data_IF_646418163426
#
_entry.id   IF_646418163426
#
_cell.length_a   1.000
_cell.length_b   1.000
_cell.length_c   1.000
_cell.angle_alpha   90.00
_cell.angle_beta   90.00
_cell.angle_gamma   90.00
#
_symmetry.space_group_name_H-M   'P 1'
#
loop_
_entity.id
_entity.type
_entity.pdbx_description
1 polymer ?
#
# COMPACT_ATOMS: atom_id res chain seq x y z
N UNK A 1 -38.34 -3.55 14.87
CA UNK A 1 -38.76 -3.29 13.49
C UNK A 1 -38.59 -1.90 12.61
N UNK A 2 -37.62 -1.24 12.64
CA UNK A 2 -37.89 0.09 11.96
C UNK A 2 -36.62 -0.02 10.94
N UNK A 3 -36.82 0.04 9.59
CA UNK A 3 -35.74 -0.32 8.79
C UNK A 3 -35.02 0.73 7.96
N UNK A 4 -34.07 0.57 8.06
CA UNK A 4 -33.05 0.80 7.51
C UNK A 4 -33.31 1.53 6.15
N UNK A 5 -33.25 2.82 5.73
CA UNK A 5 -33.62 3.27 3.78
C UNK A 5 -32.50 4.17 3.95
N UNK A 6 -30.88 4.47 4.48
CA UNK A 6 -29.90 5.49 4.33
C UNK A 6 -28.95 4.85 3.78
N UNK A 7 -29.15 3.92 2.94
CA UNK A 7 -27.75 3.35 2.33
C UNK A 7 -27.08 3.67 0.65
N UNK A 8 -28.02 4.35 0.13
CA UNK A 8 -27.54 4.16 -1.43
C UNK A 8 -26.77 5.25 -2.14
N UNK A 9 -26.97 6.40 -0.96
CA UNK A 9 -25.92 7.84 -1.26
C UNK A 9 -24.53 7.85 -0.74
N UNK A 10 -23.99 7.49 -0.03
CA UNK A 10 -23.22 7.11 1.43
C UNK A 10 -22.28 6.12 0.41
N UNK A 11 -22.70 5.39 -0.40
CA UNK A 11 -21.79 4.13 -0.77
C UNK A 11 -20.74 4.68 -1.77
N UNK A 12 -21.55 5.62 -2.49
CA UNK A 12 -20.14 6.18 -3.83
C UNK A 12 -19.24 7.11 -3.21
N UNK A 13 -19.68 7.89 -1.72
CA UNK A 13 -19.09 8.82 -1.52
C UNK A 13 -17.71 7.74 -0.85
N UNK A 14 -17.52 6.73 0.40
CA UNK A 14 -17.24 5.83 1.19
C UNK A 14 -16.26 5.75 -0.11
N UNK A 15 -16.17 5.47 -1.17
CA UNK A 15 -15.11 4.72 -2.38
C UNK A 15 -14.07 6.05 -2.72
N UNK A 16 -13.88 7.41 -1.93
CA UNK A 16 -12.75 7.60 -1.89
C UNK A 16 -11.78 7.67 -0.12
N UNK A 17 -12.32 6.71 0.48
CA UNK A 17 -11.63 6.60 1.95
C UNK A 17 -10.82 5.94 1.66
N UNK A 18 -9.58 6.38 1.19
CA UNK A 18 -8.24 5.91 1.23
C UNK A 18 -7.90 5.66 2.65
N UNK A 19 -7.79 3.94 2.69
CA UNK A 19 -6.56 3.24 3.93
C UNK A 19 -5.08 4.07 3.58
N UNK A 20 -5.24 5.18 4.52
CA UNK A 20 -3.97 5.45 5.05
C UNK A 20 -3.12 4.65 5.52
N UNK A 21 -2.79 3.61 5.19
CA UNK A 21 -1.70 2.54 5.74
C UNK A 21 0.14 3.01 5.49
N UNK A 22 1.02 3.95 6.16
CA UNK A 22 2.29 4.53 6.27
C UNK A 22 2.24 5.66 5.36
N UNK A 23 1.37 6.47 5.42
CA UNK A 23 1.30 8.18 5.03
C UNK A 23 1.16 8.22 3.32
N UNK A 24 0.50 7.00 3.15
CA UNK A 24 0.51 6.92 1.59
C UNK A 24 -0.77 6.96 1.10
N UNK A 25 -1.63 8.37 1.35
CA UNK A 25 -2.87 8.32 0.10
C UNK A 25 -2.16 9.17 -0.92
N UNK A 26 -1.58 9.06 -1.98
CA UNK A 26 -1.51 10.21 -2.98
C UNK A 26 -2.43 10.60 -3.90
N UNK A 27 -3.25 11.79 -3.47
CA UNK A 27 -4.16 12.05 -4.66
C UNK A 27 -3.34 12.58 -5.95
N UNK A 28 -2.70 11.46 -6.67
CA UNK A 28 -2.90 11.76 -7.67
C UNK A 28 -3.96 12.43 -8.43
N UNK A 29 -3.68 13.53 -8.90
CA UNK A 29 -4.24 14.26 -10.01
C UNK A 29 -4.00 13.35 -10.88
N UNK A 30 -5.03 12.91 -11.76
CA UNK A 30 -4.92 12.24 -12.99
C UNK A 30 -5.12 13.59 -13.95
N UNK A 31 -4.63 13.39 -15.18
CA UNK A 31 -4.50 14.21 -16.62
C UNK A 31 -6.28 13.89 -16.87
N UNK A 32 -6.85 14.95 -16.74
CA UNK A 32 -8.45 14.84 -17.73
C UNK A 32 -7.98 14.44 -18.69
N UNK A 33 -8.57 13.33 -19.40
CA UNK A 33 -8.67 13.52 -20.53
C UNK A 33 -9.68 14.45 -21.36
N UNK A 34 -9.25 15.39 -22.06
CA UNK A 34 -9.60 16.22 -23.08
C UNK A 34 -10.49 15.40 -24.53
N UNK A 35 -11.29 15.22 -23.84
CA UNK A 35 -12.73 14.88 -25.13
C UNK A 35 -13.71 16.12 -25.69
N UNK A 36 -13.47 15.76 -27.27
CA UNK A 36 -14.27 16.58 -28.26
C UNK A 36 -15.69 16.18 -27.48
N UNK A 37 -16.64 18.12 -26.47
CA UNK A 37 -17.64 17.65 -26.93
C UNK A 37 -18.34 17.54 -28.48
N UNK A 38 -19.55 16.43 -28.42
CA UNK A 38 -20.60 16.62 -29.45
C UNK A 38 -21.80 16.73 -28.60
N UNK A 39 -21.74 17.84 -29.04
CA UNK A 39 -23.24 18.30 -28.77
C UNK A 39 -24.60 17.32 -28.98
N UNK A 40 -25.33 16.72 -28.60
CA UNK A 40 -26.24 15.73 -29.16
C UNK A 40 -27.49 16.70 -28.83
N UNK A 41 -28.16 17.09 -29.95
CA UNK A 41 -29.69 17.93 -29.90
C UNK A 41 -30.74 16.71 -29.33
N UNK A 42 -31.05 16.80 -28.56
CA UNK A 42 -32.61 16.19 -27.93
C UNK A 42 -33.34 16.48 -28.55
N UNK A 43 -33.95 15.59 -29.62
CA UNK A 43 -35.51 16.37 -30.59
C UNK A 43 -36.19 15.90 -29.19
N UNK A 44 -37.69 16.58 -28.88
CA UNK A 44 -38.26 17.01 -28.10
C UNK A 44 -39.15 15.83 -28.98
N UNK A 45 -39.71 14.43 -28.68
CA UNK A 45 -40.92 13.91 -29.24
C UNK A 45 -42.22 14.56 -28.49
N UNK A 46 -42.99 15.21 -29.89
CA UNK A 46 -44.37 15.22 -29.17
C UNK A 46 -45.55 14.30 -29.42
N UNK A 47 -45.86 13.69 -28.90
CA UNK A 47 -47.26 12.75 -28.65
C UNK A 47 -48.17 13.37 -30.00
N UNK A 48 -48.58 12.88 -30.21
CA UNK A 48 -50.58 12.83 -31.56
C UNK A 48 -50.75 11.33 -30.73
N UNK A 49 -51.87 12.58 -30.43
CA UNK A 49 -53.11 11.72 -30.22
C UNK A 49 -53.69 11.86 -31.66
N UNK A 50 -53.88 10.04 -32.20
CA UNK A 50 -54.67 9.59 -33.13
C UNK A 50 -55.67 9.64 -33.01
N UNK A 51 -57.47 10.24 -33.15
CA UNK A 51 -58.40 9.62 -33.18
C UNK A 51 -58.73 8.87 -34.14
N UNK A 52 -59.32 7.67 -33.47
CA UNK A 52 -60.00 6.55 -33.80
C UNK A 52 -61.27 6.69 -34.98
N UNK A 53 -61.08 6.45 -36.30
CA UNK A 53 -61.81 6.36 -37.60
C UNK A 53 -63.14 5.08 -36.98
N UNK A 54 -63.89 6.06 -37.48
CA UNK A 54 -65.69 5.19 -37.28
C UNK A 54 -65.96 4.47 -38.54
N UNK A 55 -65.83 3.11 -38.92
CA UNK A 55 -66.02 2.70 -39.62
C UNK A 55 -67.74 2.54 -40.60
N UNK A 56 -68.34 2.74 -40.89
CA UNK A 56 -69.53 2.35 -41.80
C UNK A 56 -69.48 1.38 -43.03
N UNK A 57 -70.08 0.72 -42.62
CA UNK A 57 -69.84 -0.73 -43.34
C UNK A 57 -70.43 -0.36 -45.30
N UNK A 58 -69.62 -0.55 -45.80
CA UNK A 58 -69.93 -0.64 -47.24
C UNK A 58 -69.48 -1.77 -48.15
N UNK A 59 -70.76 -2.39 -48.99
CA UNK A 59 -70.86 -3.90 -49.60
C UNK A 59 -69.48 -4.02 -49.99
N UNK A 60 -68.88 -5.69 -49.81
CA UNK A 60 -67.47 -6.10 -50.69
C UNK A 60 -67.93 -6.62 -51.30
N UNK A 61 -67.04 -6.20 -52.39
CA UNK A 61 -66.56 -6.97 -54.00
C UNK A 61 -65.36 -7.97 -53.04
N UNK A 62 -65.13 -9.37 -53.43
CA UNK A 62 -64.06 -10.41 -53.00
C UNK A 62 -62.90 -9.89 -53.51
N UNK A 63 -62.41 -9.32 -54.64
CA UNK A 63 -61.16 -9.00 -55.04
C UNK A 63 -60.52 -8.28 -54.38
N UNK A 64 -60.66 -6.98 -54.23
CA UNK A 64 -60.41 -5.93 -53.42
C UNK A 64 -59.99 -6.26 -51.76
N UNK A 65 -60.44 -6.74 -50.87
CA UNK A 65 -60.24 -7.70 -49.78
C UNK A 65 -59.18 -8.60 -49.72
N UNK A 66 -58.85 -9.46 -50.58
CA UNK A 66 -57.63 -10.16 -50.70
C UNK A 66 -56.80 -9.31 -51.15
N UNK A 67 -56.76 -8.07 -52.30
CA UNK A 67 -55.70 -7.50 -52.56
C UNK A 67 -55.06 -6.66 -51.39
N UNK A 68 -56.17 -6.18 -50.40
CA UNK A 68 -56.00 -5.55 -49.01
C UNK A 68 -55.58 -6.56 -47.41
N UNK A 69 -55.69 -7.71 -47.72
CA UNK A 69 -55.28 -8.29 -46.62
C UNK A 69 -54.11 -8.82 -47.41
N UNK A 70 -53.49 -8.95 -48.10
CA UNK A 70 -52.20 -8.88 -48.84
C UNK A 70 -51.29 -8.06 -48.48
N UNK A 71 -51.68 -6.76 -48.44
CA UNK A 71 -51.08 -5.89 -48.17
C UNK A 71 -50.71 -5.17 -47.12
N UNK A 72 -51.49 -6.07 -46.06
CA UNK A 72 -51.52 -5.46 -44.40
C UNK A 72 -50.88 -6.70 -43.62
N UNK A 73 -50.71 -8.09 -44.13
CA UNK A 73 -49.78 -9.09 -43.99
C UNK A 73 -48.19 -8.29 -44.36
N UNK A 74 -48.09 -8.27 -45.83
CA UNK A 74 -46.96 -7.73 -46.01
C UNK A 74 -46.47 -6.37 -45.32
N UNK A 75 -47.45 -5.58 -44.70
CA UNK A 75 -46.77 -4.52 -44.40
C UNK A 75 -46.25 -4.94 -42.77
N UNK A 76 -47.23 -5.87 -41.85
CA UNK A 76 -46.81 -6.21 -40.56
C UNK A 76 -45.74 -6.72 -40.67
N UNK A 77 -45.39 -8.09 -41.74
CA UNK A 77 -44.31 -8.47 -42.12
C UNK A 77 -43.05 -7.47 -41.69
N UNK A 78 -43.24 -6.57 -42.89
CA UNK A 78 -42.30 -5.66 -42.79
C UNK A 78 -42.27 -4.84 -41.62
N UNK A 79 -42.41 -4.40 -40.75
CA UNK A 79 -42.88 -4.55 -39.69
C UNK A 79 -42.17 -4.84 -38.75
N UNK A 80 -42.22 -6.17 -38.60
CA UNK A 80 -41.97 -7.18 -37.92
C UNK A 80 -40.28 -7.47 -37.96
N UNK A 81 -39.90 -7.56 -39.45
CA UNK A 81 -38.81 -7.18 -40.12
C UNK A 81 -37.83 -6.23 -39.64
N UNK A 82 -38.16 -4.93 -39.74
CA UNK A 82 -37.71 -3.34 -39.11
C UNK A 82 -37.96 -3.98 -37.65
N UNK A 83 -38.42 -4.24 -37.21
CA UNK A 83 -38.12 -4.85 -35.32
C UNK A 83 -37.20 -5.50 -35.15
N UNK A 84 -36.88 -6.45 -35.69
CA UNK A 84 -35.62 -7.29 -35.77
C UNK A 84 -34.47 -6.70 -35.94
N UNK A 85 -34.31 -6.21 -37.26
CA UNK A 85 -33.16 -5.42 -37.76
C UNK A 85 -32.99 -4.87 -36.42
N UNK A 86 -33.77 -3.68 -35.71
CA UNK A 86 -33.89 -2.82 -34.84
C UNK A 86 -32.77 -3.56 -33.32
N UNK A 87 -33.72 -4.50 -33.42
CA UNK A 87 -33.33 -5.50 -31.85
C UNK A 87 -31.37 -5.70 -32.45
N UNK A 88 -31.41 -6.68 -33.74
CA UNK A 88 -30.04 -6.83 -33.61
C UNK A 88 -29.29 -6.11 -33.98
N UNK A 89 -29.12 -4.46 -34.51
CA UNK A 89 -28.69 -3.75 -34.75
C UNK A 89 -28.15 -2.99 -32.74
N UNK A 90 -29.34 -3.00 -32.40
CA UNK A 90 -28.69 -2.61 -30.82
C UNK A 90 -28.54 -3.59 -29.86
N UNK A 91 -28.67 -5.05 -30.50
CA UNK A 91 -27.51 -6.17 -29.73
C UNK A 91 -26.34 -6.00 -30.14
N UNK A 92 -25.99 -5.30 -31.68
CA UNK A 92 -24.66 -5.20 -31.70
C UNK A 92 -24.11 -4.10 -31.28
N UNK A 93 -24.82 -3.18 -31.32
CA UNK A 93 -24.21 -1.87 -30.64
C UNK A 93 -23.75 -1.69 -29.16
N UNK A 94 -24.76 -2.39 -28.09
CA UNK A 94 -24.65 -2.74 -26.97
C UNK A 94 -22.74 -3.76 -26.99
N UNK A 95 -23.14 -5.24 -27.97
CA UNK A 95 -21.90 -5.67 -27.68
C UNK A 95 -20.81 -4.95 -28.54
N UNK A 96 -20.85 -4.19 -29.33
CA UNK A 96 -19.23 -3.45 -29.23
C UNK A 96 -19.06 -2.98 -28.17
N UNK A 97 -20.02 -1.85 -27.68
CA UNK A 97 -19.91 -1.04 -26.62
C UNK A 97 -19.23 -1.78 -25.11
N UNK A 98 -19.58 -3.51 -25.34
CA UNK A 98 -19.23 -3.70 -24.38
C UNK A 98 -17.43 -4.15 -24.43
N UNK A 99 -17.12 -4.64 -25.89
CA UNK A 99 -16.09 -4.94 -26.36
C UNK A 99 -15.02 -3.42 -26.15
N UNK A 100 -15.46 -2.60 -26.22
CA UNK A 100 -14.80 -1.44 -26.02
C UNK A 100 -14.02 -1.28 -24.51
N UNK A 101 -14.78 -1.20 -23.27
CA UNK A 101 -14.12 -1.27 -22.16
C UNK A 101 -12.90 -1.69 -22.14
N UNK A 102 -11.91 -1.38 -21.01
CA UNK A 102 -10.86 -0.77 -21.31
C UNK A 102 -10.61 -1.69 -19.38
N UNK A 103 -10.60 -2.84 -19.08
CA UNK A 103 -10.74 -3.48 -17.91
C UNK A 103 -9.23 -2.84 -16.80
N UNK A 104 -8.25 -3.22 -17.63
CA UNK A 104 -6.74 -2.50 -16.90
C UNK A 104 -6.54 -1.15 -16.83
N UNK A 105 -6.11 -1.10 -16.00
CA UNK A 105 -5.39 0.23 -15.78
C UNK A 105 -4.34 0.94 -16.80
N UNK A 106 -4.05 2.00 -17.66
CA UNK A 106 -3.72 2.96 -18.17
C UNK A 106 -1.69 2.16 -17.65
N UNK A 107 -0.86 1.93 -18.50
CA UNK A 107 0.41 1.58 -18.04
C UNK A 107 1.15 2.67 -18.28
N UNK A 108 2.29 2.50 -17.28
CA UNK A 108 3.24 3.93 -16.97
C UNK A 108 4.21 3.34 -17.65
N UNK A 109 4.71 1.97 -18.12
CA UNK A 109 5.58 0.88 -18.13
C UNK A 109 6.57 2.01 -19.22
N UNK A 110 6.05 2.53 -20.23
CA UNK A 110 7.01 3.82 -21.16
C UNK A 110 7.17 4.63 -20.58
N UNK A 111 7.08 5.39 -19.37
CA UNK A 111 7.46 6.44 -19.05
C UNK A 111 8.51 6.51 -18.41
N UNK A 112 9.62 7.46 -18.74
CA UNK A 112 11.00 7.44 -18.30
C UNK A 112 11.26 7.47 -16.93
N UNK A 113 12.54 6.43 -16.15
CA UNK A 113 12.64 6.40 -14.92
C UNK A 113 11.81 5.42 -14.67
N UNK A 114 10.56 4.47 -14.81
CA UNK A 114 9.86 3.58 -14.72
C UNK A 114 10.99 2.12 -14.67
N UNK A 115 11.94 2.02 -15.51
CA UNK A 115 12.95 1.05 -15.69
C UNK A 115 13.40 0.34 -14.65
N UNK A 116 13.65 1.77 -13.43
CA UNK A 116 14.96 1.17 -12.34
C UNK A 116 13.75 0.50 -11.71
N UNK A 117 12.38 0.50 -11.90
CA UNK A 117 11.73 -0.12 -10.88
C UNK A 117 11.23 -1.68 -10.91
N UNK A 118 11.46 -1.63 -12.67
CA UNK A 118 11.52 -3.13 -13.26
C UNK A 118 12.52 -3.88 -13.12
N UNK A 119 13.46 -3.74 -13.03
CA UNK A 119 14.89 -3.70 -12.57
C UNK A 119 15.27 -3.92 -11.32
N UNK A 120 14.73 -3.44 -10.33
CA UNK A 120 14.79 -3.68 -9.24
C UNK A 120 13.98 -4.97 -8.64
N UNK A 121 12.53 -4.66 -9.02
CA UNK A 121 11.47 -5.94 -8.14
C UNK A 121 12.21 -7.44 -8.76
N UNK A 122 12.82 -7.77 -10.18
CA UNK A 122 13.74 -8.58 -11.19
C UNK A 122 14.85 -8.84 -9.58
N UNK A 123 15.41 -7.93 -8.91
CA UNK A 123 16.74 -8.37 -8.23
C UNK A 123 15.92 -8.63 -6.84
N UNK A 124 14.89 -8.23 -6.63
CA UNK A 124 14.60 -8.56 -4.89
C UNK A 124 13.69 -10.12 -5.52
N UNK A 125 12.92 -10.07 -6.54
CA UNK A 125 12.61 -11.61 -7.32
C UNK A 125 13.37 -12.63 -6.74
N UNK A 126 14.71 -12.36 -7.18
CA UNK A 126 15.85 -13.03 -7.65
C UNK A 126 16.26 -13.48 -5.74
N UNK A 127 16.32 -12.49 -5.35
CA UNK A 127 16.71 -12.82 -3.66
C UNK A 127 15.12 -13.80 -2.92
N UNK A 128 13.79 -13.43 -3.11
CA UNK A 128 12.93 -14.12 -2.85
C UNK A 128 13.15 -15.72 -3.19
N UNK A 129 13.36 -15.80 -4.45
CA UNK A 129 13.29 -17.23 -4.83
C UNK A 129 14.80 -17.80 -4.89
N UNK A 130 16.04 -17.77 -4.08
CA UNK A 130 16.94 -18.26 -3.85
C UNK A 130 17.72 -17.97 -4.89
N UNK A 131 17.66 -17.19 -6.19
CA UNK A 131 19.09 -17.31 -7.25
C UNK A 131 19.92 -16.27 -6.73
N UNK A 132 19.87 -15.60 -5.63
CA UNK A 132 20.69 -14.89 -5.53
C UNK A 132 20.60 -14.57 -3.53
N UNK A 133 21.79 -14.96 -2.96
CA UNK A 133 21.53 -14.81 -1.94
C UNK A 133 20.68 -13.19 -0.59
N UNK A 134 20.13 -13.53 0.19
CA UNK A 134 19.36 -12.39 0.99
C UNK A 134 20.21 -11.53 1.37
N UNK A 135 19.99 -10.57 1.21
CA UNK A 135 21.05 -9.23 1.10
C UNK A 135 19.93 -7.84 1.91
N UNK A 136 19.49 -7.75 2.94
CA UNK A 136 18.42 -6.21 3.47
C UNK A 136 19.58 -5.06 2.80
N UNK A 137 20.57 -4.95 3.17
CA UNK A 137 21.55 -3.33 3.06
C UNK A 137 21.10 -3.30 1.29
N UNK A 138 21.25 -4.32 0.08
CA UNK A 138 21.40 -4.31 -0.86
C UNK A 138 20.02 -4.08 -1.20
N UNK A 139 18.85 -4.97 -0.79
CA UNK A 139 17.54 -4.87 -0.98
C UNK A 139 16.62 -3.13 -0.72
N UNK A 140 17.00 -2.90 0.41
CA UNK A 140 16.61 -1.18 0.96
C UNK A 140 17.44 -0.33 0.17
N UNK A 141 18.42 -0.26 -0.58
CA UNK A 141 19.50 0.20 -1.27
C UNK A 141 19.05 0.62 -2.88
N UNK A 142 18.16 -0.46 -2.98
CA UNK A 142 17.95 -1.04 -4.33
C UNK A 142 16.45 -0.56 -4.62
N UNK A 143 15.29 -0.29 -3.47
CA UNK A 143 14.53 0.02 -3.45
C UNK A 143 14.16 1.91 -3.54
N UNK A 144 15.26 2.50 -2.89
CA UNK A 144 15.22 3.61 -2.81
C UNK A 144 16.33 4.51 -3.79
N UNK A 145 17.18 3.84 -4.49
CA UNK A 145 17.60 4.31 -5.58
C UNK A 145 16.90 4.21 -7.02
N UNK A 146 16.31 3.47 -7.03
CA UNK A 146 14.92 3.13 -7.75
C UNK A 146 13.86 4.49 -7.85
N UNK A 147 13.75 5.11 -6.93
CA UNK A 147 13.07 6.06 -6.42
C UNK A 147 13.42 7.61 -6.44
N UNK A 148 15.11 7.26 -7.05
CA UNK A 148 15.72 8.52 -7.12
C UNK A 148 16.82 8.29 -8.81
N UNK A 149 16.03 7.57 -9.63
CA UNK A 149 16.58 7.00 -10.74
C UNK A 149 17.48 6.65 -10.78
N UNK A 150 18.36 5.71 -9.88
CA UNK A 150 20.21 5.52 -10.14
C UNK A 150 20.67 6.19 -9.58
N UNK A 151 20.01 7.67 -8.88
CA UNK A 151 21.55 8.62 -8.40
C UNK A 151 22.02 8.89 -7.14
N UNK A 152 21.39 7.68 -6.45
CA UNK A 152 22.34 7.67 -5.06
C UNK A 152 23.79 6.95 -5.07
N UNK A 153 24.54 7.70 -4.25
CA UNK A 153 25.76 6.91 -4.22
C UNK A 153 26.22 5.95 -2.95
N UNK A 154 26.12 4.64 -3.82
CA UNK A 154 26.08 3.74 -3.51
C UNK A 154 27.12 3.40 -1.95
N UNK A 155 28.08 3.54 -2.79
CA UNK A 155 29.71 3.98 -1.86
C UNK A 155 29.68 4.84 -0.34
N UNK A 156 28.87 5.99 -0.60
CA UNK A 156 28.47 6.80 0.57
C UNK A 156 27.59 5.83 1.61
N UNK A 157 26.47 5.31 0.80
CA UNK A 157 25.46 4.52 1.90
C UNK A 157 26.23 3.45 2.77
N UNK A 158 27.12 2.71 2.09
CA UNK A 158 27.65 1.52 3.01
C UNK A 158 28.78 2.02 3.44
N UNK A 159 29.56 3.06 3.02
CA UNK A 159 30.76 3.51 4.09
C UNK A 159 30.22 4.52 5.33
N UNK A 160 28.43 4.69 5.42
CA UNK A 160 27.65 5.18 6.52
C UNK A 160 27.84 4.07 7.72
N UNK A 161 27.44 2.83 7.06
CA UNK A 161 26.57 1.80 7.61
C UNK A 161 27.86 1.04 8.52
N UNK A 162 29.26 1.32 7.83
CA UNK A 162 30.23 0.45 8.35
C UNK A 162 30.61 1.56 9.22
N UNK A 163 30.36 3.01 9.28
CA UNK A 163 31.31 3.56 10.17
C UNK A 163 30.48 3.44 11.40
N UNK A 164 29.17 3.31 11.41
CA UNK A 164 27.81 3.27 12.75
C UNK A 164 28.43 1.93 13.20
N UNK A 165 28.79 0.92 12.22
CA UNK A 165 29.40 -0.88 12.90
C UNK A 165 30.76 -0.38 13.65
N UNK A 166 31.18 0.17 13.11
CA UNK A 166 32.70 0.36 14.06
C UNK A 166 32.15 1.50 15.00
N UNK A 167 31.67 2.03 14.98
CA UNK A 167 31.47 2.79 16.37
C UNK A 167 30.53 1.78 17.62
N UNK A 168 29.79 0.52 16.81
CA UNK A 168 29.17 0.41 18.48
C UNK A 168 30.33 -0.97 18.27
N UNK A 169 31.37 -1.43 18.03
CA UNK A 169 32.55 -2.57 18.30
C UNK A 169 33.63 -1.49 19.00
N UNK A 170 34.09 -0.76 18.55
CA UNK A 170 34.95 0.00 19.37
C UNK A 170 34.40 0.92 20.73
N UNK A 171 33.27 1.01 20.93
CA UNK A 171 32.57 1.62 22.03
C UNK A 171 32.38 0.30 22.69
N UNK A 172 31.91 -1.05 22.38
CA UNK A 172 31.85 -2.05 23.04
C UNK A 172 33.29 -2.92 24.20
N UNK A 173 34.22 -2.28 22.93
CA UNK A 173 35.60 -2.55 24.09
C UNK A 173 35.95 -1.75 24.73
N UNK A 174 35.92 -0.48 24.96
CA UNK A 174 36.25 0.49 25.54
C UNK A 174 35.25 0.15 26.74
N UNK A 175 34.00 -0.14 26.96
CA UNK A 175 32.55 -0.41 28.05
C UNK A 175 33.44 -1.55 28.53
N UNK A 176 34.59 -2.35 28.53
CA UNK A 176 34.86 -3.83 28.65
C UNK A 176 33.64 -4.88 28.31
N UNK A 177 33.17 -4.82 27.04
CA UNK A 177 31.71 -5.51 26.91
C UNK A 177 32.25 -6.32 26.03
N UNK A 178 32.26 -8.18 25.92
CA UNK A 178 32.48 -8.53 25.11
C UNK A 178 31.42 -8.88 23.39
N UNK A 179 32.66 -8.22 22.61
CA UNK A 179 31.43 -8.41 21.27
C UNK A 179 31.23 -9.61 20.96
N UNK A 180 31.67 -10.65 20.92
CA UNK A 180 31.41 -11.73 20.23
C UNK A 180 29.78 -12.64 21.19
N UNK A 181 29.33 -11.61 22.46
CA UNK A 181 28.37 -11.89 22.54
C UNK A 181 27.22 -11.05 21.95
N UNK A 182 25.96 -11.88 20.77
CA UNK A 182 24.71 -11.39 20.30
C UNK A 182 24.22 -10.63 21.06
N UNK A 183 24.26 -10.49 22.36
CA UNK A 183 23.27 -9.28 23.19
C UNK A 183 24.60 -8.14 23.33
N UNK A 184 25.23 -8.31 23.28
CA UNK A 184 26.03 -7.01 23.42
C UNK A 184 26.20 -6.24 22.34
N UNK A 185 26.31 -7.02 20.83
CA UNK A 185 25.93 -6.65 19.56
C UNK A 185 24.49 -5.70 19.12
N UNK A 186 24.02 -6.50 19.81
CA UNK A 186 22.01 -5.58 19.42
C UNK A 186 22.01 -4.77 20.56
N UNK A 187 22.60 -4.93 22.08
CA UNK A 187 22.64 -3.83 22.98
C UNK A 187 23.72 -2.02 22.40
N UNK A 188 24.65 -2.82 21.86
CA UNK A 188 25.57 -1.44 21.18
C UNK A 188 25.18 -1.08 20.00
N UNK A 189 24.16 -1.72 18.91
CA UNK A 189 23.55 -1.11 18.20
C UNK A 189 22.46 -0.47 18.53
N UNK A 190 22.07 -0.58 19.26
CA UNK A 190 20.23 0.11 20.14
C UNK A 190 21.19 1.58 20.26
N UNK A 191 22.36 1.51 21.42
CA UNK A 191 23.41 2.40 21.76
C UNK A 191 23.43 3.98 20.90
N UNK A 192 24.34 3.04 19.90
CA UNK A 192 24.43 3.84 18.78
C UNK A 192 23.72 5.01 17.94
N UNK A 193 22.62 3.85 18.16
CA UNK A 193 21.19 4.77 17.71
C UNK A 193 20.69 5.75 18.82
N UNK A 194 20.61 5.47 19.69
CA UNK A 194 19.82 6.01 20.67
C UNK A 194 20.52 6.83 21.69
N UNK A 195 21.96 7.12 21.74
CA UNK A 195 22.51 7.18 22.59
C UNK A 195 23.90 8.44 22.23
N UNK A 196 24.09 9.31 22.85
CA UNK A 196 25.22 10.54 22.49
C UNK A 196 26.09 9.43 23.22
N UNK A 197 27.00 9.31 22.08
CA UNK A 197 28.40 8.33 22.74
C UNK A 197 29.85 9.21 22.42
N UNK A 198 30.70 9.08 23.56
CA UNK A 198 32.06 9.84 23.23
C UNK A 198 32.47 8.25 23.22
N UNK A 199 33.60 8.62 22.14
CA UNK A 199 34.05 7.12 21.16
C UNK A 199 35.73 7.53 20.88
N UNK A 200 36.44 6.71 21.51
CA UNK A 200 37.76 6.94 21.46
C UNK A 200 38.38 6.24 19.96
N UNK A 201 38.76 6.71 18.83
CA UNK A 201 39.20 6.33 17.73
C UNK A 201 41.00 5.97 17.43
N UNK A 202 41.24 4.74 17.30
CA UNK A 202 42.52 4.41 17.70
C UNK A 202 43.65 5.17 16.89
N UNK A 203 43.67 5.97 16.02
CA UNK A 203 44.43 6.87 15.46
C UNK A 203 43.89 8.16 15.69
N UNK A 204 43.39 8.82 16.95
CA UNK A 204 43.08 10.56 17.13
C UNK A 204 43.43 10.47 18.63
N UNK A 205 43.84 11.37 19.13
CA UNK A 205 44.05 11.94 20.22
C UNK A 205 42.97 11.59 21.87
N UNK A 206 41.58 12.85 20.42
CA UNK A 206 41.05 13.09 21.42
C UNK A 206 39.59 11.92 20.59
N UNK A 207 38.42 11.97 22.14
CA UNK A 207 37.19 11.29 21.82
C UNK A 207 36.60 12.04 20.33
N UNK A 208 35.61 11.51 19.91
CA UNK A 208 34.88 11.66 19.32
C UNK A 208 33.13 11.87 19.61
N UNK A 209 32.36 12.48 19.63
CA UNK A 209 30.84 12.25 19.59
C UNK A 209 29.96 11.74 19.00
N UNK A 210 29.60 10.96 18.72
CA UNK A 210 28.14 10.23 17.86
C UNK A 210 26.81 10.39 18.65
N UNK A 211 26.05 10.90 17.80
CA UNK A 211 24.63 12.13 18.08
C UNK A 211 24.23 10.29 17.60
N UNK A 212 22.80 10.11 18.27
CA UNK A 212 21.63 9.47 18.16
C UNK A 212 20.78 9.82 16.40
N UNK A 213 20.39 8.78 16.09
CA UNK A 213 19.49 9.17 15.34
C UNK A 213 17.84 9.59 15.64
N UNK A 214 17.26 10.39 15.27
CA UNK A 214 16.21 11.08 16.02
C UNK A 214 14.93 11.16 15.03
N UNK A 215 13.49 11.29 15.33
CA UNK A 215 12.58 11.09 14.74
C UNK A 215 12.20 11.97 14.04
N UNK A 216 11.63 11.93 13.11
CA UNK A 216 11.48 13.25 12.01
C UNK A 216 10.15 13.29 12.04
N UNK A 217 9.60 14.33 12.72
CA UNK A 217 7.76 14.73 13.46
C UNK A 217 7.34 15.40 11.71
N UNK A 218 8.26 16.12 11.35
CA UNK A 218 7.58 16.69 10.10
C UNK A 218 7.50 15.66 8.51
N UNK A 219 6.26 15.66 8.31
CA UNK A 219 5.87 14.82 7.70
C UNK A 219 6.23 13.38 7.03
N UNK A 220 6.00 12.92 8.91
CA UNK A 220 5.78 11.54 9.11
C UNK A 220 5.61 10.72 8.30
N UNK A 221 4.54 11.09 7.28
CA UNK A 221 3.94 9.45 6.61
C UNK A 221 4.59 9.93 4.90
N UNK A 222 5.67 10.79 5.16
CA UNK A 222 6.25 11.08 3.05
C UNK A 222 5.14 11.25 2.55
N UNK A 223 4.18 12.28 3.17
CA UNK A 223 2.62 12.82 1.84
C UNK A 223 3.93 13.78 1.24
N UNK A 224 4.07 14.67 1.73
CA UNK A 224 4.49 15.22 0.73
C UNK A 224 5.99 15.15 0.14
N UNK A 225 6.99 14.62 0.46
CA UNK A 225 8.65 14.16 0.71
C UNK A 225 8.33 12.42 1.12
N UNK A 226 7.90 11.79 -0.15
CA UNK A 226 7.91 10.37 -0.01
C UNK A 226 9.31 9.81 0.35
N UNK A 227 10.60 10.47 0.44
CA UNK A 227 12.17 10.29 0.50
C UNK A 227 12.28 10.40 2.36
N UNK A 228 11.44 10.75 2.91
CA UNK A 228 11.64 10.75 4.81
C UNK A 228 11.42 8.95 5.01
N UNK A 229 10.82 8.61 4.27
CA UNK A 229 10.68 7.00 4.77
C UNK A 229 12.24 6.29 4.72
N UNK A 230 12.88 6.61 3.86
CA UNK A 230 13.94 6.27 3.16
C UNK A 230 15.22 6.36 4.43
N UNK A 231 15.88 4.99 4.62
CA UNK A 231 17.32 5.40 5.14
C UNK A 231 18.53 5.91 4.82
N UNK A 232 18.66 5.73 3.58
CA UNK A 232 19.60 6.93 2.74
C UNK A 232 19.22 8.45 3.04
N UNK A 233 17.88 8.88 3.62
CA UNK A 233 17.80 10.09 3.88
C UNK A 233 18.00 10.16 5.85
N UNK A 234 17.72 8.86 6.22
CA UNK A 234 18.04 9.00 7.96
C UNK A 234 19.37 9.09 7.97
N UNK A 235 20.47 8.13 6.86
CA UNK A 235 22.32 8.38 7.29
C UNK A 235 22.17 9.41 7.00
N UNK A 236 21.78 10.38 5.86
CA UNK A 236 22.27 11.94 5.62
C UNK A 236 21.94 12.98 6.63
N UNK A 237 20.74 12.73 7.47
CA UNK A 237 20.34 13.53 8.45
C UNK A 237 20.26 13.44 10.00
N UNK A 238 20.25 12.22 9.96
CA UNK A 238 20.07 11.43 11.08
C UNK A 238 18.68 11.68 11.95
N UNK A 239 18.08 11.66 10.40
CA UNK A 239 16.45 11.95 11.35
C UNK A 239 15.61 11.12 10.43
N UNK A 240 14.85 10.36 11.15
CA UNK A 240 13.80 9.10 10.48
C UNK A 240 12.77 9.18 10.81
N UNK A 241 11.48 7.82 10.28
CA UNK A 241 10.59 7.61 10.48
C UNK A 241 10.56 6.02 11.34
N UNK A 242 9.78 5.53 12.00
CA UNK A 242 9.22 4.20 12.71
C UNK A 242 9.36 3.24 11.22
N UNK A 243 9.10 3.50 9.85
CA UNK A 243 9.82 2.77 8.69
C UNK A 243 11.74 2.87 8.63
N UNK A 244 11.93 3.95 8.69
CA UNK A 244 13.97 3.60 7.88
C UNK A 244 14.89 3.31 9.68
N UNK A 245 14.02 3.71 10.40
CA UNK A 245 15.07 3.73 11.76
C UNK A 245 14.74 1.84 12.12
N UNK A 246 14.27 0.75 12.40
CA UNK A 246 13.94 -0.15 12.69
C UNK A 246 14.78 -1.08 11.23
N UNK A 247 14.68 -0.46 9.80
CA UNK A 247 15.26 -1.14 8.65
C UNK A 247 16.72 -0.84 8.71
N UNK A 248 17.30 0.31 9.22
CA UNK A 248 18.58 0.56 9.63
C UNK A 248 19.21 -0.01 10.37
N UNK A 249 18.63 -0.35 11.69
CA UNK A 249 19.20 -1.35 13.11
C UNK A 249 19.35 -2.36 12.55
N UNK A 250 18.00 -3.34 11.57
CA UNK A 250 18.43 -4.99 11.11
C UNK A 250 19.79 -4.24 10.03
N UNK A 251 19.77 -3.57 8.66
CA UNK A 251 21.26 -3.50 8.16
C UNK A 251 22.24 -3.18 8.84
N UNK A 252 22.27 -2.77 10.26
CA UNK A 252 23.34 -2.77 11.06
C UNK A 252 23.98 -3.96 11.77
N UNK A 253 22.91 -5.06 12.03
CA UNK A 253 22.75 -5.93 12.69
C UNK A 253 23.06 -7.20 11.21
N UNK A 254 22.86 -7.21 10.12
CA UNK A 254 23.49 -7.58 9.00
C UNK A 254 25.05 -7.68 8.95
N UNK A 255 25.52 -6.34 9.46
CA UNK A 255 26.72 -6.15 9.07
C UNK A 255 27.80 -6.58 9.79
N UNK A 256 27.06 -6.99 11.16
CA UNK A 256 27.57 -7.58 12.84
C UNK A 256 27.79 -8.20 12.49
N UNK A 257 26.54 -9.03 12.21
CA UNK A 257 26.60 -10.81 12.38
C UNK A 257 26.14 -10.74 13.78
N UNK A 258 24.98 -9.66 14.51
CA UNK A 258 23.55 -9.66 15.33
C UNK A 258 22.17 -10.52 14.80
N UNK A 259 21.41 -10.84 16.09
CA UNK A 259 19.95 -11.42 15.10
C UNK A 259 19.09 -10.33 15.74
N UNK A 260 18.40 -10.12 15.08
CA UNK A 260 17.48 -9.17 15.31
C UNK A 260 16.15 -9.44 14.17
N UNK A 261 14.49 -9.37 14.55
CA UNK A 261 13.52 -9.26 13.57
C UNK A 261 12.49 -8.14 13.75
N UNK A 262 12.27 -7.36 12.57
CA UNK A 262 11.22 -6.48 12.25
C UNK A 262 9.79 -6.98 13.03
N UNK A 263 8.94 -5.93 14.16
CA UNK A 263 8.10 -6.27 14.48
C UNK A 263 6.86 -5.26 13.73
N UNK A 264 5.66 -5.59 13.59
CA UNK A 264 4.62 -4.77 13.60
C UNK A 264 3.60 -4.20 14.74
N UNK A 265 3.27 -3.17 14.26
CA UNK A 265 1.87 -2.62 15.51
C UNK A 265 1.33 -1.45 14.78
N UNK A 266 0.19 -1.29 15.01
CA UNK A 266 -0.54 -0.66 13.61
C UNK A 266 -0.04 0.51 13.26
N UNK A 267 -0.04 1.30 11.92
CA UNK A 267 1.20 2.16 11.60
C UNK A 267 2.39 2.19 12.23
N UNK A 268 3.21 1.20 12.77
CA UNK A 268 4.09 1.56 13.70
C UNK A 268 4.88 0.14 13.39
N UNK A 269 6.36 0.01 13.08
CA UNK A 269 7.48 -0.76 13.55
C UNK A 269 8.18 -0.69 14.35
N UNK A 270 8.96 -1.83 14.62
CA UNK A 270 9.91 -2.21 16.23
C UNK A 270 10.50 -3.18 15.71
N UNK A 271 11.74 -3.23 16.54
CA UNK A 271 12.92 -4.63 16.82
C UNK A 271 12.76 -5.36 17.67
N UNK A 272 12.66 -6.64 17.61
CA UNK A 272 12.80 -7.43 18.59
C UNK A 272 13.70 -8.54 18.42
N UNK A 273 14.57 -9.12 19.75
CA UNK A 273 15.53 -9.72 19.69
C UNK A 273 15.38 -10.90 20.77
N UNK A 274 16.14 -11.84 21.05
CA UNK A 274 16.65 -12.61 21.54
C UNK A 274 17.26 -12.76 22.94
N UNK A 275 17.03 -12.50 23.81
CA UNK A 275 18.50 -13.05 25.39
C UNK A 275 18.97 -14.04 25.12
N UNK A 276 19.13 -14.12 26.29
CA UNK A 276 20.69 -15.67 26.57
C UNK A 276 19.73 -16.90 26.92
N UNK A 277 18.36 -16.19 27.59
CA UNK A 277 17.18 -17.22 27.75
C UNK A 277 16.26 -17.20 26.69
N UNK A 278 16.32 -16.89 25.74
CA UNK A 278 15.43 -16.87 24.65
C UNK A 278 13.88 -16.53 24.70
N UNK A 279 14.24 -15.58 25.74
CA UNK A 279 13.18 -14.60 26.20
C UNK A 279 13.35 -13.20 25.30
N UNK A 280 11.71 -12.63 24.45
CA UNK A 280 11.82 -11.56 23.27
C UNK A 280 11.82 -10.16 24.63
N UNK A 281 13.09 -9.53 23.79
CA UNK A 281 12.96 -7.91 23.99
C UNK A 281 12.71 -6.95 23.32
N UNK A 282 11.55 -6.04 22.93
CA UNK A 282 11.64 -5.18 21.84
C UNK A 282 12.27 -3.60 22.30
N UNK A 283 12.93 -2.86 21.21
CA UNK A 283 13.52 -2.23 20.82
C UNK A 283 12.54 -0.89 20.29
N UNK A 284 12.27 0.03 21.28
CA UNK A 284 11.40 1.01 20.26
C UNK A 284 12.13 2.12 19.66
N UNK A 285 12.73 2.27 18.40
CA UNK A 285 13.44 3.24 17.74
C UNK A 285 12.93 5.03 17.44
N UNK A 286 11.80 4.51 17.69
CA UNK A 286 11.12 6.52 17.42
C UNK A 286 11.37 7.18 19.01
N UNK A 287 11.47 5.93 19.96
CA UNK A 287 11.87 6.91 21.20
C UNK A 287 12.85 6.55 22.50
N UNK A 288 13.85 5.74 21.19
CA UNK A 288 15.02 5.51 21.38
C UNK A 288 14.91 4.40 22.85
N UNK A 289 14.19 3.63 23.24
CA UNK A 289 14.04 2.52 24.28
C UNK A 289 13.77 1.42 24.15
N UNK A 290 14.02 0.80 25.14
CA UNK A 290 13.78 -0.74 25.59
C UNK A 290 12.42 -1.03 26.47
N UNK A 291 11.47 -1.93 25.27
CA UNK A 291 10.52 -2.03 26.13
C UNK A 291 9.75 -3.13 26.14
N UNK A 292 8.62 -3.29 26.62
CA UNK A 292 8.13 -5.15 26.47
C UNK A 292 6.39 -5.03 25.93
N UNK A 293 5.99 -6.39 25.07
CA UNK A 293 4.66 -6.53 24.44
C UNK A 293 4.03 -6.13 25.18
N UNK A 294 3.64 -5.99 26.77
CA UNK A 294 2.44 -5.18 27.83
C UNK A 294 2.63 -3.77 26.82
N UNK A 295 3.90 -3.52 26.47
CA UNK A 295 3.63 -1.85 26.26
C UNK A 295 3.00 -1.62 25.30
N UNK A 296 3.63 -2.22 23.82
CA UNK A 296 2.99 -2.26 22.63
C UNK A 296 1.66 -2.40 22.47
N UNK A 297 1.10 -3.63 23.33
CA UNK A 297 -0.30 -3.83 23.21
C UNK A 297 -1.02 -2.62 24.11
N UNK A 298 -0.76 -2.18 24.64
CA UNK A 298 -1.27 -1.24 25.52
C UNK A 298 -1.16 0.56 24.65
N UNK A 299 -0.28 0.33 23.89
CA UNK A 299 0.35 1.51 23.43
C UNK A 299 -0.72 1.69 22.18
N UNK A 300 -0.67 0.47 21.23
CA UNK A 300 -2.01 0.20 20.08
C UNK A 300 -3.24 0.22 20.02
N UNK A 301 -3.72 -0.29 18.77
CA UNK A 301 -5.06 -0.86 18.59
C UNK A 301 -4.86 -2.00 17.97
N UNK A 302 -4.28 -3.27 18.93
CA UNK A 302 -4.34 -4.38 18.76
C UNK A 302 -5.32 -5.23 19.27
N UNK A 303 -5.96 -5.93 17.99
CA UNK A 303 -6.58 -6.79 18.63
C UNK A 303 -6.22 -8.09 18.78
N UNK A 304 -7.13 -9.49 19.58
CA UNK A 304 -6.67 -10.57 19.44
C UNK A 304 -6.68 -11.17 17.95
N UNK A 305 -7.65 -10.94 16.86
CA UNK A 305 -7.74 -11.51 16.05
C UNK A 305 -6.01 -11.19 15.01
N UNK A 306 -5.68 -10.44 15.14
CA UNK A 306 -4.29 -9.93 14.67
C UNK A 306 -3.25 -10.40 15.41
N UNK A 307 -2.92 -10.08 16.23
CA UNK A 307 -2.08 -11.12 17.17
C UNK A 307 -1.87 -12.78 16.29
N UNK A 308 -3.30 -13.14 16.55
CA UNK A 308 -3.62 -14.45 16.41
C UNK A 308 -3.15 -15.02 14.80
N UNK A 309 -3.85 -13.85 14.10
CA UNK A 309 -3.11 -14.27 12.92
C UNK A 309 -1.61 -14.07 11.95
N UNK A 310 -0.88 -12.84 13.12
CA UNK A 310 0.45 -12.67 12.89
C UNK A 310 0.32 -11.74 12.15
N UNK A 311 -0.53 -10.90 12.31
CA UNK A 311 -0.59 -9.41 11.17
C UNK A 311 0.33 -8.39 12.62
N UNK A 312 0.09 -8.69 13.76
CA UNK A 312 1.23 -7.91 14.78
C UNK A 312 1.84 -8.71 15.52
N UNK A 313 2.83 -7.95 16.29
CA UNK A 313 3.79 -8.77 16.81
C UNK A 313 4.62 -9.38 16.85
N UNK A 314 4.62 -10.37 15.48
CA UNK A 314 5.24 -11.46 15.21
C UNK A 314 6.85 -11.13 14.54
N UNK A 315 7.67 -11.44 15.27
CA UNK A 315 8.87 -11.35 14.50
C UNK A 315 9.10 -12.09 12.81
N UNK A 316 9.42 -10.94 12.02
CA UNK A 316 9.40 -11.07 10.47
C UNK A 316 11.04 -11.65 10.55
N UNK A 317 10.56 -12.74 9.77
CA UNK A 317 12.39 -13.19 8.93
C UNK A 317 12.88 -12.48 8.35
N UNK A 318 14.41 -12.68 7.80
CA UNK A 318 14.68 -11.77 6.72
C UNK A 318 13.78 -11.83 5.44
N UNK A 319 13.49 -12.79 4.74
CA UNK A 319 12.95 -12.94 3.60
C UNK A 319 11.10 -12.20 3.37
N UNK A 320 10.87 -12.53 4.83
CA UNK A 320 9.65 -11.38 4.60
C UNK A 320 9.77 -9.94 4.88
N UNK A 321 11.00 -9.54 5.38
CA UNK A 321 11.66 -8.02 5.69
C UNK A 321 11.59 -7.94 3.93
N UNK A 322 12.56 -8.74 3.07
CA UNK A 322 12.61 -8.39 1.93
C UNK A 322 11.52 -8.58 1.01
N UNK A 323 10.45 -9.26 1.31
CA UNK A 323 9.24 -8.87 0.77
C UNK A 323 8.17 -7.91 1.00
N UNK A 324 8.91 -7.36 2.23
CA UNK A 324 8.08 -5.94 2.27
C UNK A 324 8.93 -5.25 1.53
N UNK A 325 10.07 -5.00 1.31
CA UNK A 325 10.82 -4.10 0.07
C UNK A 325 10.11 -4.40 -1.16
N UNK A 326 9.25 -5.16 -1.70
CA UNK A 326 8.66 -5.06 -2.67
C UNK A 326 7.39 -3.92 -2.86
N UNK A 327 6.73 -4.22 -1.81
CA UNK A 327 5.68 -3.34 -0.92
C UNK A 327 6.22 -1.60 -1.00
N UNK A 328 7.35 -1.75 -0.51
CA UNK A 328 8.18 -0.10 -0.43
C UNK A 328 8.23 0.01 -2.04
N UNK A 329 8.79 -0.47 -3.01
CA UNK A 329 8.90 -0.36 -3.99
C UNK A 329 7.72 0.13 -4.82
N UNK A 330 7.08 -0.93 -4.68
CA UNK A 330 5.25 -0.71 -5.20
C UNK A 330 5.14 0.46 -4.85
N UNK A 331 5.13 1.12 -3.55
CA UNK A 331 4.58 2.26 -3.21
C UNK A 331 5.25 3.68 -3.59
N UNK A 332 6.56 3.14 -3.21
CA UNK A 332 7.18 4.86 -4.60
C UNK A 332 6.74 4.75 -6.08
N UNK A 333 6.70 3.64 -6.68
CA UNK A 333 5.99 3.67 -7.82
C UNK A 333 4.88 4.18 -8.23
N UNK A 334 3.87 3.67 -7.23
CA UNK A 334 2.62 4.52 -7.09
C UNK A 334 2.81 6.01 -6.94
N UNK A 335 3.83 6.55 -6.07
CA UNK A 335 4.05 8.14 -5.61
C UNK A 335 4.24 8.76 -6.52
N UNK A 336 5.36 8.16 -7.61
CA UNK A 336 5.74 8.99 -8.92
C UNK A 336 4.33 8.78 -10.02
N UNK A 337 4.20 7.57 -10.63
CA UNK A 337 3.49 7.60 -11.20
C UNK A 337 1.84 6.38 -11.33
N UNK A 338 1.53 6.47 -10.10
CA UNK A 338 0.08 5.57 -9.78
C UNK A 338 0.26 4.28 -10.03
N UNK A 339 -1.07 3.96 -10.07
CA UNK A 339 -1.25 2.48 -10.16
C UNK A 339 -1.57 1.98 -11.49
N UNK A 340 -0.75 1.04 -11.85
CA UNK A 340 -1.10 0.13 -13.26
C UNK A 340 -0.89 -1.39 -12.82
N UNK A 341 -0.42 -2.42 -13.92
CA UNK A 341 -0.04 -3.72 -13.74
C UNK A 341 1.28 -3.98 -13.14
N UNK A 342 2.53 -3.11 -12.90
CA UNK A 342 3.43 -3.62 -12.40
C UNK A 342 3.20 -3.17 -10.92
N UNK A 343 2.31 -2.08 -10.65
CA UNK A 343 1.65 -2.24 -8.66
C UNK A 343 1.27 -3.44 -8.51
N UNK A 344 0.60 -4.09 -8.90
CA UNK A 344 -0.42 -5.41 -8.88
C UNK A 344 0.84 -7.14 -8.59
N UNK A 345 1.36 -6.87 -9.95
CA UNK A 345 2.79 -7.77 -9.87
C UNK A 345 3.63 -8.02 -8.53
N UNK A 346 4.01 -6.45 -7.98
CA UNK A 346 5.20 -6.38 -6.74
C UNK A 346 4.20 -6.53 -5.63
N UNK A 347 2.81 -6.22 -5.50
CA UNK A 347 2.57 -7.09 -4.39
C UNK A 347 1.87 -8.32 -4.25
N UNK A 348 1.22 -8.99 -5.15
CA UNK A 348 0.86 -10.66 -5.25
C UNK A 348 2.32 -10.97 -5.20
N UNK A 349 3.41 -10.85 -5.49
CA UNK A 349 4.95 -11.21 -5.44
C UNK A 349 5.09 -11.17 -3.42
N UNK A 350 4.78 -9.75 -3.30
CA UNK A 350 5.34 -9.62 -1.69
C UNK A 350 4.23 -10.79 -0.96
N UNK A 351 3.03 -10.82 -1.05
CA UNK A 351 1.95 -11.19 -0.27
C UNK A 351 2.12 -12.91 -0.73
N UNK A 352 2.98 -13.16 -1.65
CA UNK A 352 3.77 -14.93 -1.42
C UNK A 352 4.13 -15.33 -0.29
N UNK A 353 5.06 -14.24 -0.26
CA UNK A 353 6.23 -14.59 0.66
C UNK A 353 6.01 -13.69 2.38
N UNK A 354 5.32 -12.76 2.26
CA UNK A 354 4.60 -12.59 3.94
C UNK A 354 2.71 -12.07 3.49
N UNK A 355 2.03 -13.18 3.91
CA UNK A 355 0.68 -13.22 3.33
C UNK A 355 -0.22 -12.13 4.19
N UNK A 356 0.42 -11.80 5.68
CA UNK A 356 -0.28 -11.02 6.45
C UNK A 356 0.17 -9.29 6.26
N UNK A 357 0.66 -9.12 5.27
CA UNK A 357 1.95 -8.18 4.95
C UNK A 357 0.61 -6.92 4.38
N UNK A 358 0.40 -5.99 5.57
CA UNK A 358 -0.68 -5.19 5.76
C UNK A 358 -0.66 -3.93 4.65
N UNK A 359 0.46 -2.97 4.85
CA UNK A 359 0.96 -2.96 3.42
C UNK A 359 0.23 -3.22 2.13
N UNK A 360 1.39 -4.41 1.54
CA UNK A 360 0.41 -4.89 0.15
C UNK A 360 -1.11 -5.08 0.45
N UNK A 361 -1.82 -5.63 0.88
CA UNK A 361 -2.87 -6.08 1.03
C UNK A 361 -3.96 -4.40 1.07
N UNK A 362 -3.26 -3.42 1.94
CA UNK A 362 -3.65 -1.83 1.43
C UNK A 362 -3.45 -1.50 0.26
N UNK A 363 -2.31 -2.10 -0.47
CA UNK A 363 -2.21 -1.49 -2.02
C UNK A 363 -2.55 -1.84 -2.92
N UNK A 364 -2.85 -3.36 -2.78
CA UNK A 364 -3.84 -4.25 -3.29
C UNK A 364 -5.52 -4.06 -3.53
N UNK A 365 -5.54 -3.29 -2.23
CA UNK A 365 -6.95 -3.04 -2.19
C UNK A 365 -7.31 -1.47 -2.96
N UNK A 366 -6.12 -0.77 -2.87
CA UNK A 366 -6.64 0.67 -3.58
C UNK A 366 -6.42 0.63 -5.38
N UNK A 367 -5.45 -0.59 -5.82
CA UNK A 367 -5.57 -0.97 -6.93
C UNK A 367 -6.77 -1.41 -7.15
N UNK A 368 -7.70 -2.31 -6.76
CA UNK A 368 -8.45 -2.86 -7.19
C UNK A 368 -10.05 -1.92 -7.13
N UNK A 369 -9.48 -0.54 -5.81
CA UNK A 369 -10.55 0.13 -6.31
C UNK A 369 -10.45 1.19 -7.75
N UNK A 370 -8.88 1.78 -7.82
CA UNK A 370 -8.41 2.50 -8.92
C UNK A 370 -9.40 2.11 -10.20
N UNK A 371 -9.18 0.87 -10.03
CA UNK A 371 -9.60 -0.39 -11.43
C UNK A 371 -11.00 0.04 -11.64
N UNK A 372 -11.91 -0.15 -10.19
CA UNK A 372 -13.18 -0.43 -10.63
C UNK A 372 -13.94 0.67 -11.01
N UNK A 373 -12.97 1.73 -10.40
CA UNK A 373 -13.32 3.40 -11.16
C UNK A 373 -13.14 3.49 -12.78
N UNK A 374 -11.87 3.33 -12.92
CA UNK A 374 -11.61 3.33 -14.21
C UNK A 374 -12.68 2.98 -14.98
N UNK A 375 -12.71 1.58 -14.79
CA UNK A 375 -14.05 0.88 -15.52
C UNK A 375 -15.16 1.60 -15.13
N UNK A 376 -15.79 2.12 -14.17
CA UNK A 376 -17.30 2.55 -13.74
C UNK A 376 -17.20 3.94 -14.47
N UNK A 377 -16.26 4.64 -14.46
CA UNK A 377 -16.48 5.70 -15.39
C UNK A 377 -16.51 5.57 -16.83
N UNK A 378 -16.12 4.35 -17.77
CA UNK A 378 -16.37 4.25 -18.85
C UNK A 378 -17.62 3.74 -19.19
N UNK A 379 -18.21 3.62 -18.67
CA UNK A 379 -19.92 2.91 -18.39
C UNK A 379 -20.69 3.17 -17.49
N UNK A 380 -20.38 4.91 -17.25
CA UNK A 380 -21.26 5.55 -16.60
C UNK A 380 -21.93 5.71 -15.13
N UNK A 381 -21.16 4.83 -14.71
CA UNK A 381 -20.86 4.57 -13.21
C UNK A 381 -22.83 3.84 -12.75
N UNK A 382 -23.02 2.75 -13.52
CA UNK A 382 -24.36 2.36 -13.32
C UNK A 382 -24.35 1.80 -11.57
N UNK A 383 -25.91 1.78 -11.36
CA UNK A 383 -26.13 1.19 -9.79
C UNK A 383 -25.78 -0.10 -9.73
N UNK A 384 -25.57 -0.49 -8.57
CA UNK A 384 -24.62 -2.57 -8.07
C UNK A 384 -25.20 -3.10 -8.81
N UNK A 385 -26.79 -3.20 -9.28
CA UNK A 385 -28.20 -4.22 -9.66
C UNK A 385 -28.04 -4.19 -11.21
N UNK A 386 -27.74 -2.91 -11.80
CA UNK A 386 -27.35 -2.94 -12.88
C UNK A 386 -26.12 -3.47 -13.19
N UNK A 387 -25.06 -3.03 -12.45
CA UNK A 387 -23.56 -3.21 -12.67
C UNK A 387 -23.56 -5.22 -12.86
N UNK A 388 -24.07 -5.55 -11.82
CA UNK A 388 -24.38 -7.23 -11.59
C UNK A 388 -25.20 -7.84 -12.78
N UNK A 389 -25.87 -7.43 -13.74
CA UNK A 389 -26.67 -7.70 -14.63
C UNK A 389 -26.19 -7.41 -16.09
N UNK A 390 -25.33 -6.41 -16.25
CA UNK A 390 -25.21 -5.94 -17.58
C UNK A 390 -23.65 -5.74 -18.05
N UNK A 391 -22.52 -5.71 -16.88
CA UNK A 391 -21.40 -5.56 -16.32
C UNK A 391 -20.73 -6.21 -15.72
N UNK A 392 -21.19 -8.14 -16.13
CA UNK A 392 -20.78 -9.18 -14.86
C UNK A 392 -19.27 -9.04 -14.70
N UNK A 393 -18.38 -8.51 -15.44
CA UNK A 393 -16.69 -8.60 -15.46
C UNK A 393 -16.49 -7.41 -14.57
N UNK A 394 -17.23 -5.87 -14.94
CA UNK A 394 -16.92 -4.72 -13.46
C UNK A 394 -17.34 -4.89 -12.54
N UNK A 395 -18.70 -5.65 -12.42
CA UNK A 395 -19.32 -6.68 -10.85
C UNK A 395 -17.69 -7.64 -10.13
N UNK A 396 -17.54 -8.42 -10.88
CA UNK A 396 -16.40 -9.66 -10.43
C UNK A 396 -15.10 -8.19 -9.75
N UNK A 397 -14.99 -7.23 -10.56
CA UNK A 397 -13.71 -6.25 -9.88
C UNK A 397 -14.33 -5.66 -8.36
N UNK A 398 -15.62 -5.32 -8.10
CA UNK A 398 -16.07 -4.94 -7.10
C UNK A 398 -16.07 -6.07 -6.39
N UNK A 399 -16.30 -7.53 -6.38
CA UNK A 399 -16.35 -8.45 -5.66
C UNK A 399 -14.89 -8.46 -5.36
N UNK A 400 -13.82 -8.82 -6.15
CA UNK A 400 -12.17 -8.81 -6.12
C UNK A 400 -11.75 -7.84 -5.16
N UNK A 401 -12.19 -6.58 -4.95
CA UNK A 401 -12.00 -5.63 -3.81
C UNK A 401 -12.21 -5.80 -2.66
N UNK A 402 -13.67 -5.81 -2.64
CA UNK A 402 -14.74 -6.24 -1.20
C UNK A 402 -14.02 -7.87 -0.67
N UNK A 403 -13.41 -8.87 -1.41
CA UNK A 403 -12.68 -9.88 -0.51
C UNK A 403 -11.55 -9.52 -0.03
N UNK A 404 -10.69 -8.28 -0.26
CA UNK A 404 -9.53 -8.19 0.45
C UNK A 404 -9.83 -7.18 1.93
N UNK A 405 -11.12 -6.46 1.62
CA UNK A 405 -11.55 -5.97 2.55
C UNK A 405 -11.83 -7.02 3.88
N UNK A 406 -13.05 -8.13 3.09
CA UNK A 406 -13.14 -9.27 4.37
C UNK A 406 -11.68 -9.87 4.80
N UNK A 407 -11.04 -9.78 3.99
CA UNK A 407 -9.52 -10.53 4.42
C UNK A 407 -8.90 -9.47 5.29
N UNK A 408 -8.72 -8.43 5.14
CA UNK A 408 -8.19 -7.20 6.15
C UNK A 408 -9.12 -7.53 7.23
N UNK A 409 -10.42 -7.55 7.55
CA UNK A 409 -11.35 -7.73 8.84
C UNK A 409 -11.09 -8.55 9.42
N UNK A 410 -10.81 -9.93 8.81
CA UNK A 410 -10.67 -11.20 8.97
C UNK A 410 -9.10 -11.46 9.98
N UNK A 411 -8.61 -11.07 9.40
CA UNK A 411 -6.93 -10.89 9.97
C UNK A 411 -6.78 -9.99 11.28
N UNK A 412 -8.05 -8.93 11.59
CA UNK A 412 -7.96 -8.16 12.30
C UNK A 412 -7.02 -7.11 12.30
N UNK A 413 -7.07 -6.46 11.06
CA UNK A 413 -6.39 -5.07 10.72
C UNK A 413 -7.30 -4.09 10.94
N UNK A 414 -6.80 -3.24 12.11
CA UNK A 414 -7.76 -1.88 12.38
C UNK A 414 -6.60 -0.50 11.78
N UNK A 415 -7.80 0.24 11.32
CA UNK A 415 -6.68 1.64 10.95
C UNK A 415 -6.87 2.54 12.34
N UNK A 416 -5.70 2.81 12.60
CA UNK A 416 -5.30 4.01 13.86
C UNK A 416 -5.65 5.32 12.88
N UNK A 417 -6.90 6.26 13.57
CA UNK A 417 -7.03 7.52 12.97
C UNK A 417 -5.83 8.33 13.15
N UNK A 418 -5.54 9.33 12.13
CA UNK A 418 -4.48 9.77 12.13
C UNK A 418 -4.12 10.74 13.31
N UNK A 419 -5.44 11.65 13.97
CA UNK A 419 -5.28 12.32 15.03
C UNK A 419 -5.15 11.36 16.13
N UNK A 420 -5.22 10.31 16.61
CA UNK A 420 -4.68 8.59 17.61
C UNK A 420 -3.48 8.62 17.67
N UNK A 421 -2.73 8.81 16.19
CA UNK A 421 -1.38 8.09 16.06
C UNK A 421 -0.59 9.47 16.08
N UNK A 422 -1.25 10.57 15.53
CA UNK A 422 -0.59 11.78 16.51
C UNK A 422 -0.36 12.57 17.63
N UNK A 423 -1.82 12.17 18.60
CA UNK A 423 -1.87 12.10 20.04
C UNK A 423 -0.47 10.79 20.22
N UNK A 424 -0.52 9.96 19.82
CA UNK A 424 0.20 9.09 20.26
C UNK A 424 2.02 9.23 20.15
N UNK A 425 2.38 9.61 19.15
CA UNK A 425 3.64 10.08 18.73
C UNK A 425 3.47 11.07 19.76
N UNK A 426 3.17 12.27 20.05
CA UNK A 426 3.21 13.68 21.05
C UNK A 426 3.47 12.68 22.63
N UNK A 427 2.55 12.07 22.73
CA UNK A 427 2.78 11.16 24.07
C UNK A 427 4.37 10.66 24.42
N UNK A 428 4.76 10.08 23.24
CA UNK A 428 5.80 9.59 23.47
C UNK A 428 7.49 10.47 23.29
N UNK A 429 6.75 11.98 23.32
CA UNK A 429 8.39 13.06 23.27
C UNK A 429 7.88 13.25 24.91
N UNK A 430 6.59 13.24 25.48
CA UNK A 430 6.45 13.25 26.67
C UNK A 430 7.04 12.32 27.79
N UNK A 431 6.71 11.43 27.62
CA UNK A 431 7.92 9.95 28.12
C UNK A 431 9.21 9.95 28.01
N UNK A 432 9.58 10.72 26.50
CA UNK A 432 10.89 10.58 26.50
C UNK A 432 11.91 11.46 27.58
N UNK A 433 11.00 12.88 27.32
CA UNK A 433 11.82 13.79 28.29
C UNK A 433 11.74 13.60 29.75
N UNK A 434 10.88 12.74 30.31
CA UNK A 434 10.21 12.19 31.54
C UNK A 434 11.86 11.34 32.07
N UNK A 435 12.16 10.70 30.82
CA UNK A 435 12.88 9.21 30.91
C UNK A 435 14.57 9.15 30.90
N UNK A 436 14.74 10.85 30.26
CA UNK A 436 16.22 11.23 29.99
C UNK A 436 17.39 11.43 31.05
N UNK A 437 16.84 10.98 32.44
CA UNK A 437 17.71 11.31 33.38
C UNK A 437 18.27 9.94 33.87
N UNK A 438 18.24 8.75 33.62
CA UNK A 438 18.89 7.84 33.73
C UNK A 438 19.00 6.64 33.45
N UNK A 439 17.95 6.35 33.33
CA UNK A 439 17.21 4.66 33.53
C UNK A 439 17.76 3.80 32.38
N UNK A 440 17.75 4.42 31.02
CA UNK A 440 18.21 3.54 29.97
C UNK A 440 19.18 2.47 30.22
N UNK A 441 20.34 3.11 30.41
CA UNK A 441 21.40 2.46 30.41
C UNK A 441 21.90 1.45 31.69
N UNK A 442 21.54 1.81 32.70
CA UNK A 442 21.32 0.29 33.88
C UNK A 442 20.33 -0.76 33.26
N UNK A 443 19.10 -0.36 32.71
CA UNK A 443 18.29 -1.79 32.36
C UNK A 443 19.10 -2.34 31.15
N UNK A 444 19.35 -1.93 30.27
CA UNK A 444 20.40 -2.45 29.14
C UNK A 444 21.68 -3.62 29.59
N UNK A 445 22.41 -2.66 30.55
CA UNK A 445 23.33 -3.39 30.97
C UNK A 445 23.30 -4.57 31.78
N UNK A 446 22.26 -4.74 32.37
CA UNK A 446 21.78 -5.95 33.13
C UNK A 446 21.27 -7.24 32.10
N UNK A 447 21.31 -7.18 30.68
CA UNK A 447 20.59 -7.86 30.14
C UNK A 447 22.20 -8.94 29.45
N UNK A 448 23.15 -8.35 29.58
CA UNK A 448 24.50 -8.51 28.82
C UNK A 448 25.29 -9.50 30.21
N UNK A 449 25.08 -9.35 31.51
CA UNK A 449 25.38 -9.55 32.78
C UNK A 449 24.32 -11.27 33.07
#
# INVERSE_FOLDING_TARGET
MTSCNYTFSLLFALLIGSINMFGQAVVVKTPQPTTPSRNIIIGNSHSHNNPTPNFSAFPITNNRNQQQLNMYEQDRLTVERMNMIQRQNQFEEEQANYSSIQYDLPSWSATQGTEHYYQTAGKLLDMLNGKTPLNLKDAVFAVENAYFEGLLDKRKYEERISQMANIAQLKAGQDGLNWNNPITKNIMLYRVMADTLSVKFPMRERASTSFPMQYDFDDFRGENDFSKLFVTKLLSSHKGQCHSLPLLYLILCEKVGAEASLAFSPQHSYIKFKDKNNNWHNIELTQGMMTTDAFIVGSGFINAAAIKHGVYMQPQDKKQVIAHCLSDLASGYVHKYGYDKFVIQCIDSALSYAPTNTTALAIKSNYHGFRLQYVANQIGRPPLDILKVQYPDAYKLFEERNAIYRRLDEIGFVEMPKEVYESWLNSINEEKEKREHGIRYKSALRLIE
#
